data_IF_642080618598
#
_entry.id   IF_642080618598
#
_cell.length_a   1.000
_cell.length_b   1.000
_cell.length_c   1.000
_cell.angle_alpha   90.00
_cell.angle_beta   90.00
_cell.angle_gamma   90.00
#
_symmetry.space_group_name_H-M   'P 1'
#
loop_
_entity.id
_entity.type
_entity.pdbx_description
1 polymer ?
#
# COMPACT_ATOMS: atom_id res chain seq x y z
N UNK A 1 -24.43 -8.48 -2.53
CA UNK A 1 -23.76 -8.48 -3.40
C UNK A 1 -22.75 -7.63 -3.19
N UNK A 2 -21.46 -8.92 -3.45
CA UNK A 2 -20.70 -8.66 -2.63
C UNK A 2 -19.48 -8.17 -3.77
N UNK A 3 -19.25 -6.96 -4.67
CA UNK A 3 -18.50 -6.44 -5.29
C UNK A 3 -17.18 -7.07 -5.31
N UNK A 4 -16.51 -7.64 -6.10
CA UNK A 4 -14.91 -8.34 -5.52
C UNK A 4 -14.47 -7.28 -6.03
N UNK A 5 -13.32 -6.51 -4.48
CA UNK A 5 -12.56 -5.80 -4.31
C UNK A 5 -11.48 -6.14 -5.09
N UNK A 6 -11.26 -6.38 -6.29
CA UNK A 6 -10.15 -6.80 -7.06
C UNK A 6 -9.61 -5.63 -8.15
N UNK A 7 -8.42 -5.36 -7.48
CA UNK A 7 -8.01 -4.18 -8.09
C UNK A 7 -7.29 -4.90 -9.38
N UNK A 8 -7.34 -3.91 -9.95
CA UNK A 8 -6.14 -4.15 -11.66
C UNK A 8 -5.00 -4.03 -11.16
N UNK A 9 -4.30 -5.05 -12.38
CA UNK A 9 -2.82 -4.48 -12.00
C UNK A 9 -2.10 -3.21 -12.35
N UNK A 10 -2.73 -2.25 -13.33
CA UNK A 10 -2.17 -0.89 -12.89
C UNK A 10 -2.84 -0.29 -11.55
N UNK A 11 -3.77 -0.38 -10.69
CA UNK A 11 -4.13 -0.40 -9.87
C UNK A 11 -3.25 -0.51 -8.41
N UNK A 12 -2.74 -1.65 -8.78
CA UNK A 12 -1.99 -2.55 -7.55
C UNK A 12 -0.57 -1.45 -7.66
N UNK A 13 0.19 -1.26 -9.32
CA UNK A 13 1.44 -0.64 -9.40
C UNK A 13 1.21 0.59 -9.01
N UNK A 14 0.38 1.11 -8.79
CA UNK A 14 0.01 2.59 -8.62
C UNK A 14 -0.20 2.41 -6.90
N UNK A 15 -0.89 1.61 -6.49
CA UNK A 15 -0.27 1.39 -4.79
C UNK A 15 0.74 0.67 -4.42
N UNK A 16 1.86 0.19 -5.14
CA UNK A 16 2.83 -0.09 -5.02
C UNK A 16 3.57 1.13 -5.01
N UNK A 17 3.67 1.91 -5.63
CA UNK A 17 4.11 3.57 -5.68
C UNK A 17 4.10 4.37 -5.00
N UNK A 18 2.57 4.11 -4.83
CA UNK A 18 2.16 5.31 -3.46
C UNK A 18 2.92 4.77 -2.30
N UNK A 19 2.79 3.52 -1.59
CA UNK A 19 3.42 3.32 -0.55
C UNK A 19 4.83 3.03 -0.66
N UNK A 20 5.67 2.79 -1.55
CA UNK A 20 7.36 3.59 -1.72
C UNK A 20 7.07 5.00 -1.44
N UNK A 21 6.00 5.77 -1.63
CA UNK A 21 6.14 7.61 -2.18
C UNK A 21 6.39 7.66 -0.14
N UNK A 22 5.26 7.19 0.47
CA UNK A 22 5.07 7.28 1.85
C UNK A 22 5.99 7.15 3.10
N UNK A 23 6.52 5.78 2.24
CA UNK A 23 7.74 5.46 3.51
C UNK A 23 9.19 6.37 3.06
N UNK A 24 9.07 6.77 1.95
CA UNK A 24 10.15 7.49 0.91
C UNK A 24 10.69 8.89 2.21
N UNK A 25 9.35 9.55 1.92
CA UNK A 25 8.72 10.77 3.04
C UNK A 25 9.15 10.88 4.36
N UNK A 26 8.49 9.32 5.30
CA UNK A 26 8.79 9.56 6.30
C UNK A 26 10.00 9.13 6.54
N UNK A 27 10.82 8.20 5.60
CA UNK A 27 12.36 8.71 5.90
C UNK A 27 13.14 9.70 5.76
N UNK A 28 12.38 10.60 5.17
CA UNK A 28 12.92 12.17 4.74
C UNK A 28 13.00 12.54 6.25
N UNK A 29 11.74 12.30 6.88
CA UNK A 29 12.01 13.33 8.17
C UNK A 29 12.13 13.33 9.14
N UNK A 30 12.97 12.05 9.15
CA UNK A 30 14.06 11.61 10.29
C UNK A 30 14.88 13.04 10.78
N UNK A 31 15.31 13.79 9.81
CA UNK A 31 15.88 15.21 10.15
C UNK A 31 15.46 16.26 10.76
N UNK A 32 13.69 16.56 10.91
CA UNK A 32 12.76 17.47 11.05
C UNK A 32 12.72 17.25 12.23
N UNK A 33 12.13 18.70 12.93
CA UNK A 33 12.48 19.25 14.14
C UNK A 33 11.68 18.39 14.98
N UNK A 34 10.32 18.15 14.45
CA UNK A 34 9.36 16.87 15.18
C UNK A 34 8.76 16.53 14.25
N UNK A 35 9.71 14.59 14.24
CA UNK A 35 8.96 14.47 13.11
C UNK A 35 8.35 13.43 13.36
N UNK A 36 7.86 13.38 14.77
CA UNK A 36 7.16 12.12 14.97
C UNK A 36 5.83 11.64 14.68
N UNK A 37 4.66 13.31 14.91
CA UNK A 37 3.56 12.82 14.50
C UNK A 37 3.48 12.38 13.34
N UNK A 38 4.08 12.89 12.03
CA UNK A 38 3.64 13.36 10.40
C UNK A 38 4.39 12.19 10.26
N UNK A 39 5.71 11.23 10.39
CA UNK A 39 6.51 9.98 10.50
C UNK A 39 5.06 8.91 10.77
N UNK A 40 4.57 9.02 12.16
CA UNK A 40 3.90 7.71 12.32
C UNK A 40 2.38 8.56 11.17
N UNK A 41 1.83 9.45 10.86
CA UNK A 41 0.99 9.16 10.25
C UNK A 41 1.51 8.51 8.96
N UNK A 42 2.18 8.76 7.92
CA UNK A 42 2.57 8.64 6.71
C UNK A 42 3.02 6.99 7.24
N UNK A 43 3.25 6.28 8.22
CA UNK A 43 3.53 4.73 8.21
C UNK A 43 2.33 4.37 8.22
N UNK A 44 1.08 4.61 9.72
CA UNK A 44 -0.16 4.10 9.54
C UNK A 44 -0.83 4.16 8.03
N UNK A 45 -0.51 5.17 7.03
CA UNK A 45 -1.02 5.02 5.53
C UNK A 45 -0.56 4.30 4.46
N UNK A 46 0.73 4.45 4.95
CA UNK A 46 1.51 3.32 4.20
C UNK A 46 1.14 1.54 4.18
N UNK A 47 0.86 1.47 5.70
CA UNK A 47 0.55 0.57 6.18
C UNK A 47 -0.93 -0.11 5.56
N UNK A 48 -1.65 0.28 5.52
CA UNK A 48 -3.86 0.72 5.47
C UNK A 48 -3.53 0.30 4.07
N UNK A 49 -2.29 1.39 3.12
CA UNK A 49 -2.80 0.28 1.72
C UNK A 49 -1.91 -0.56 1.09
N UNK A 50 -0.69 -0.83 2.25
CA UNK A 50 -0.65 -2.45 2.15
C UNK A 50 -0.87 -3.01 2.05
N UNK A 51 -1.58 -3.54 3.17
CA UNK A 51 -3.08 -4.47 3.79
C UNK A 51 -3.98 -4.25 2.72
N UNK A 52 -4.29 -3.40 1.74
CA UNK A 52 -5.31 -3.65 0.68
C UNK A 52 -4.50 -4.23 -0.25
N UNK A 53 -2.81 -3.97 -0.65
CA UNK A 53 -2.83 -4.39 -1.75
C UNK A 53 -2.70 -6.01 -1.81
N UNK A 54 -1.76 -6.44 -0.55
CA UNK A 54 -1.79 -7.68 -0.19
C UNK A 54 -3.12 -8.51 -0.63
N UNK A 55 -3.97 -8.02 0.16
CA UNK A 55 -5.44 -8.78 -0.45
C UNK A 55 -6.23 -8.64 -1.50
N UNK A 56 -5.73 -7.82 -2.49
CA UNK A 56 -5.89 -8.05 -3.61
C UNK A 56 -4.91 -8.98 -4.77
N UNK A 57 -3.59 -8.73 -4.15
CA UNK A 57 -2.58 -10.19 -4.73
C UNK A 57 -2.97 -11.33 -4.28
N UNK A 58 -2.79 -11.29 -3.02
CA UNK A 58 -3.97 -12.90 -2.48
C UNK A 58 -4.90 -13.53 -3.24
N UNK A 59 -5.97 -12.35 -3.65
CA UNK A 59 -7.35 -12.68 -4.35
C UNK A 59 -6.61 -13.02 -6.01
N UNK A 60 -5.33 -12.49 -6.60
CA UNK A 60 -5.25 -13.08 -7.60
C UNK A 60 -4.24 -14.41 -7.59
N UNK A 61 -3.27 -14.46 -6.93
CA UNK A 61 -2.71 -15.56 -6.65
C UNK A 61 -3.54 -16.70 -6.25
N UNK A 62 -4.89 -16.55 -5.36
CA UNK A 62 -5.66 -17.88 -5.28
C UNK A 62 -6.32 -18.49 -6.72
N UNK A 63 -6.43 -17.52 -7.36
CA UNK A 63 -6.81 -17.66 -8.57
C UNK A 63 -6.28 -18.82 -9.76
N UNK A 64 -7.30 -20.14 -9.75
CA UNK A 64 -6.46 -21.48 -9.68
C UNK A 64 -5.95 -20.95 -11.69
N UNK A 65 -4.64 -21.40 -11.66
CA UNK A 65 -4.49 -21.07 -12.91
C UNK A 65 -5.19 -22.05 -14.26
N UNK A 66 -5.91 -21.11 -15.03
CA UNK A 66 -6.88 -22.14 -15.91
C UNK A 66 -5.21 -22.62 -16.71
N UNK A 67 -5.86 -24.19 -16.62
CA UNK A 67 -5.20 -24.51 -17.72
C UNK A 67 -5.37 -24.53 -18.90
#
# INVERSE_FOLDING_TARGET
MATENTMTRDQMQSEALVIKSLLNATMALRNAPDPNDEAILLIEMAHQRSAKLNAALDAVNSQPSAT
#
